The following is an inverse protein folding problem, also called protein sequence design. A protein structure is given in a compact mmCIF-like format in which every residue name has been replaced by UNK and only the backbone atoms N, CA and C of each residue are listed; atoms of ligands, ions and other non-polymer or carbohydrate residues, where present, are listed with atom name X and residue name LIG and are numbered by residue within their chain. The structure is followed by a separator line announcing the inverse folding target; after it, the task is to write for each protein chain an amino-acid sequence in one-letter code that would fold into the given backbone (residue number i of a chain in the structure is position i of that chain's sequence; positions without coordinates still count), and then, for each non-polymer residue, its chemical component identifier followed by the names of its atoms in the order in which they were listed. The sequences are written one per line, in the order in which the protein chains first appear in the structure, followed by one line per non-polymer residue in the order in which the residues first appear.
data_IF_680112027972
#
_entry.id   IF_680112027972
#
_cell.length_a   1.000
_cell.length_b   1.000
_cell.length_c   1.000
_cell.angle_alpha   90.00
_cell.angle_beta   90.00
_cell.angle_gamma   90.00
#
_symmetry.space_group_name_H-M   'P 1'
#
loop_
_entity.id
_entity.type
_entity.pdbx_description
1 polymer ?
#
# COMPACT_ATOMS: atom_id res chain seq x y z
N UNK A 1 2.35 -3.37 23.88
CA UNK A 1 2.45 -4.00 22.45
C UNK A 1 4.18 -4.17 22.39
N UNK A 2 4.55 -5.75 22.27
CA UNK A 2 5.88 -5.82 22.62
C UNK A 2 5.89 -7.43 21.86
N UNK A 3 7.48 -7.63 21.38
CA UNK A 3 7.55 -8.58 20.78
C UNK A 3 8.49 -9.53 21.35
N UNK A 4 7.98 -10.66 21.21
CA UNK A 4 9.77 -11.76 22.00
C UNK A 4 10.72 -11.73 20.44
N UNK A 5 12.01 -11.83 21.37
CA UNK A 5 13.55 -11.43 20.34
C UNK A 5 13.96 -12.79 20.83
N UNK A 6 14.62 -13.06 19.76
CA UNK A 6 16.12 -14.08 19.89
C UNK A 6 17.21 -13.47 19.34
N UNK A 7 18.14 -13.13 20.34
CA UNK A 7 19.61 -12.38 20.23
C UNK A 7 20.25 -13.66 19.39
N UNK A 8 20.67 -14.08 18.53
CA UNK A 8 21.77 -14.51 17.49
C UNK A 8 23.11 -14.18 17.74
N UNK A 9 24.04 -15.34 17.70
CA UNK A 9 24.53 -16.40 18.62
C UNK A 9 23.61 -17.19 19.55
N UNK A 10 23.58 -16.17 21.07
CA UNK A 10 23.65 -16.48 21.95
C UNK A 10 22.12 -17.55 22.60
N UNK A 11 21.36 -16.69 21.65
CA UNK A 11 20.11 -17.57 22.34
C UNK A 11 19.36 -18.91 21.08
N UNK A 12 20.26 -19.19 20.72
CA UNK A 12 19.98 -20.41 19.93
C UNK A 12 19.74 -21.70 20.63
N UNK A 13 18.26 -22.02 20.58
CA UNK A 13 17.89 -23.24 21.23
C UNK A 13 16.85 -22.74 22.35
N UNK A 14 16.76 -21.83 22.92
CA UNK A 14 15.93 -21.06 24.14
C UNK A 14 14.61 -21.65 23.36
N UNK A 15 13.81 -22.31 23.65
CA UNK A 15 11.95 -21.99 22.99
C UNK A 15 11.51 -21.19 23.11
N UNK A 16 10.61 -20.62 21.96
CA UNK A 16 10.07 -19.07 21.81
C UNK A 16 9.34 -18.60 22.96
N UNK A 17 8.56 -19.25 23.47
CA UNK A 17 7.93 -18.99 24.56
C UNK A 17 8.98 -18.78 26.20
N UNK A 18 9.46 -19.13 26.00
CA UNK A 18 11.01 -18.56 27.34
C UNK A 18 11.76 -17.08 26.57
N UNK A 19 11.64 -17.07 25.46
CA UNK A 19 12.08 -15.55 24.76
C UNK A 19 12.16 -14.35 26.06
N UNK A 20 12.41 -13.33 25.57
CA UNK A 20 11.42 -11.98 26.78
C UNK A 20 11.22 -11.51 25.78
N UNK A 21 10.20 -10.31 26.55
CA UNK A 21 9.37 -9.54 25.78
C UNK A 21 10.12 -8.59 25.47
N UNK A 22 10.39 -8.00 24.08
CA UNK A 22 11.02 -6.17 23.80
C UNK A 22 9.82 -5.51 23.75
N UNK A 23 9.98 -4.02 24.07
CA UNK A 23 9.34 -3.25 23.85
C UNK A 23 10.21 -2.21 22.47
N UNK A 24 9.32 -1.77 21.77
CA UNK A 24 9.78 -0.45 20.56
C UNK A 24 10.23 0.46 20.91
N UNK A 25 11.57 0.87 20.08
CA UNK A 25 11.79 2.47 20.31
C UNK A 25 11.20 3.38 19.44
N UNK A 26 10.23 3.69 19.69
CA UNK A 26 9.37 4.22 18.54
C UNK A 26 9.57 6.42 18.53
N UNK A 27 9.45 7.04 17.03
CA UNK A 27 9.96 8.30 17.06
C UNK A 27 9.00 8.53 17.25
N UNK A 28 9.36 9.74 18.06
CA UNK A 28 8.64 10.80 18.65
C UNK A 28 7.32 11.51 17.75
N UNK A 29 6.42 11.67 17.93
CA UNK A 29 5.45 11.77 16.68
C UNK A 29 4.37 10.55 16.14
N UNK A 30 4.82 9.10 16.63
CA UNK A 30 4.06 7.97 16.46
C UNK A 30 3.41 7.62 14.97
N UNK A 31 3.70 6.60 14.47
CA UNK A 31 3.81 5.51 13.60
C UNK A 31 4.58 4.14 14.15
N UNK A 32 3.39 3.27 13.65
CA UNK A 32 4.17 1.81 14.42
C UNK A 32 3.21 0.83 13.27
N UNK A 33 4.73 0.06 13.11
CA UNK A 33 4.87 -1.32 11.89
C UNK A 33 5.08 -2.27 13.37
N UNK A 34 4.38 -3.61 12.90
CA UNK A 34 4.48 -4.76 13.95
C UNK A 34 5.30 -5.43 13.48
N UNK A 35 5.95 -5.93 14.18
CA UNK A 35 6.87 -6.86 13.52
C UNK A 35 6.07 -8.20 13.34
N UNK A 36 6.33 -9.17 12.36
CA UNK A 36 5.97 -10.50 12.13
C UNK A 36 7.14 -12.09 12.44
N UNK A 37 6.63 -12.95 12.86
CA UNK A 37 8.08 -14.04 13.17
C UNK A 37 8.79 -13.78 12.10
N UNK A 38 9.81 -13.82 12.76
CA UNK A 38 11.07 -13.98 11.20
C UNK A 38 11.29 -12.93 10.81
N UNK A 39 10.91 -11.40 10.99
CA UNK A 39 11.64 -10.13 10.78
C UNK A 39 12.96 -9.86 12.07
N UNK A 40 13.72 -9.63 11.18
CA UNK A 40 14.91 -9.55 12.05
C UNK A 40 15.26 -7.85 12.61
N UNK A 41 15.53 -7.92 13.52
CA UNK A 41 15.18 -6.48 14.68
C UNK A 41 16.72 -6.36 15.18
N UNK A 42 17.49 -5.33 15.00
CA UNK A 42 18.12 -4.56 16.11
C UNK A 42 17.56 -4.01 17.66
N UNK A 43 18.23 -4.60 18.80
CA UNK A 43 17.90 -5.00 20.08
C UNK A 43 18.97 -4.07 20.78
N UNK A 44 19.21 -3.51 22.06
CA UNK A 44 19.64 -2.99 22.94
C UNK A 44 19.03 -3.30 24.23
N UNK A 45 19.63 -3.37 25.19
CA UNK A 45 20.02 -3.75 26.78
C UNK A 45 20.26 -2.40 27.49
N UNK A 46 18.34 -1.31 27.40
CA UNK A 46 19.26 0.17 28.11
C UNK A 46 19.09 0.09 29.52
N UNK A 47 18.38 -0.94 30.34
CA UNK A 47 18.28 -0.90 31.78
C UNK A 47 19.39 -1.95 32.36
N UNK A 48 19.11 -1.57 33.78
CA UNK A 48 20.22 -2.29 34.60
C UNK A 48 19.06 -2.96 35.18
N UNK A 49 19.94 -4.52 35.98
CA UNK A 49 19.19 -4.64 37.33
C UNK A 49 19.99 -3.75 38.41
N UNK A 50 19.63 -4.93 39.60
CA UNK A 50 19.56 -4.63 41.02
C UNK A 50 20.83 -4.43 41.49
N UNK A 51 22.32 -4.47 40.59
CA UNK A 51 23.37 -4.14 40.83
C UNK A 51 24.19 -3.74 39.68
N UNK A 52 23.44 -2.72 38.99
CA UNK A 52 23.82 -1.83 37.82
C UNK A 52 24.49 -2.23 36.30
N UNK A 53 24.33 -3.97 36.63
CA UNK A 53 24.60 -4.60 35.32
C UNK A 53 23.41 -4.32 34.10
N UNK A 54 24.18 -4.48 32.78
CA UNK A 54 22.59 -4.41 31.68
C UNK A 54 21.90 -5.76 31.96
N UNK A 55 20.68 -5.93 32.07
CA UNK A 55 19.38 -6.07 32.57
C UNK A 55 19.01 -6.87 30.84
N UNK A 56 19.72 -8.48 30.48
CA UNK A 56 19.40 -9.02 29.31
C UNK A 56 17.60 -9.70 29.10
N UNK A 57 17.03 -9.28 30.47
CA UNK A 57 15.47 -10.09 30.61
C UNK A 57 14.60 -8.73 30.00
N UNK A 58 15.20 -7.23 29.17
CA UNK A 58 14.22 -6.69 29.60
C UNK A 58 15.14 -6.01 27.91
N UNK A 59 15.37 -6.75 26.81
CA UNK A 59 15.43 -5.56 25.44
C UNK A 59 14.54 -4.75 25.23
N UNK A 60 15.37 -4.01 24.15
CA UNK A 60 14.46 -2.72 23.14
C UNK A 60 14.62 -3.09 22.06
N UNK A 61 13.38 -3.05 21.21
CA UNK A 61 13.75 -2.79 19.55
C UNK A 61 14.13 -1.83 19.29
N UNK A 62 15.11 -1.28 18.73
CA UNK A 62 15.66 -0.25 18.20
C UNK A 62 15.60 0.28 16.74
N UNK A 63 15.23 -0.76 16.00
CA UNK A 63 14.70 -0.49 14.63
C UNK A 63 15.12 -1.99 13.94
N UNK A 64 14.33 -1.92 12.60
CA UNK A 64 14.35 -2.91 11.92
C UNK A 64 16.05 -3.33 11.02
N UNK A 65 15.98 -4.40 11.05
CA UNK A 65 17.37 -4.85 11.26
C UNK A 65 17.05 -5.62 8.63
N UNK A 66 18.28 -4.38 8.23
CA UNK A 66 18.29 -4.86 6.95
C UNK A 66 19.62 -6.36 7.06
N UNK A 67 19.59 -7.30 6.46
CA UNK A 67 20.61 -8.24 5.81
C UNK A 67 20.17 -8.14 4.72
N UNK A 68 21.49 -8.83 3.83
CA UNK A 68 21.88 -9.81 2.64
C UNK A 68 22.57 -10.89 2.76
N UNK A 69 21.96 -12.09 2.70
CA UNK A 69 22.97 -12.88 3.11
C UNK A 69 23.31 -13.53 1.90
N UNK A 70 24.27 -13.89 1.74
CA UNK A 70 24.70 -14.31 0.00
C UNK A 70 24.37 -13.21 -0.76
N UNK A 71 24.49 -12.12 -0.36
CA UNK A 71 24.46 -10.44 -1.02
C UNK A 71 22.79 -10.27 -1.71
N UNK A 72 21.90 -10.84 -1.39
CA UNK A 72 20.52 -10.54 -1.41
C UNK A 72 20.00 -9.74 -0.04
N UNK A 73 19.39 -8.98 -0.48
CA UNK A 73 18.06 -8.00 0.32
C UNK A 73 17.69 -8.69 0.77
N UNK A 74 17.34 -8.24 2.49
CA UNK A 74 15.78 -8.94 2.73
C UNK A 74 14.89 -8.23 2.83
N UNK A 75 14.72 -6.95 1.48
CA UNK A 75 13.67 -5.91 1.66
C UNK A 75 12.90 -6.27 0.20
N UNK A 76 12.32 -5.26 -0.61
CA UNK A 76 11.04 -5.80 -1.48
C UNK A 76 12.18 -5.62 -2.58
N UNK A 77 11.58 -5.97 -3.50
CA UNK A 77 12.40 -6.31 -4.67
C UNK A 77 12.26 -4.77 -5.14
N UNK A 78 11.24 -3.94 -5.36
CA UNK A 78 10.78 -2.48 -5.60
C UNK A 78 11.86 -1.82 -5.15
N UNK A 79 12.01 -1.77 -3.77
CA UNK A 79 13.09 -1.40 -2.86
C UNK A 79 14.83 -1.60 -3.08
N UNK A 80 15.12 -2.92 -3.27
CA UNK A 80 16.70 -3.27 -3.59
C UNK A 80 17.14 -3.26 -4.96
N UNK A 81 15.78 -3.35 -6.05
CA UNK A 81 16.58 -3.50 -7.54
C UNK A 81 16.84 -5.10 -7.28
N UNK A 82 16.96 -6.01 -6.51
CA UNK A 82 17.24 -7.27 -6.29
C UNK A 82 15.57 -8.17 -6.31
N UNK A 83 15.68 -9.45 -7.26
CA UNK A 83 14.86 -10.53 -7.42
C UNK A 83 13.45 -9.51 -8.62
N UNK A 84 12.57 -10.32 -8.00
CA UNK A 84 11.28 -10.23 -9.02
C UNK A 84 10.22 -9.05 -8.62
N UNK A 85 10.44 -7.86 -8.85
CA UNK A 85 9.56 -6.94 -8.28
C UNK A 85 7.46 -7.13 -8.54
N UNK A 86 6.63 -6.74 -8.40
CA UNK A 86 5.60 -7.08 -8.56
C UNK A 86 4.84 -6.53 -9.58
N UNK A 87 4.08 -7.04 -10.32
CA UNK A 87 3.96 -6.06 -11.76
C UNK A 87 2.07 -7.31 -11.99
N UNK A 88 1.47 -5.95 -11.58
CA UNK A 88 -0.02 -6.39 -11.86
C UNK A 88 -0.31 -6.41 -13.64
N UNK A 89 -1.13 -6.97 -13.66
CA UNK A 89 -1.93 -6.78 -15.27
C UNK A 89 -2.36 -5.72 -15.96
N UNK A 90 -2.10 -5.87 -17.18
CA UNK A 90 -2.24 -4.34 -17.46
C UNK A 90 -3.37 -3.81 -18.16
N UNK A 91 -3.83 -2.85 -17.84
CA UNK A 91 -4.96 -2.24 -17.98
C UNK A 91 -5.45 -1.04 -18.97
N UNK A 92 -6.15 -1.36 -20.27
CA UNK A 92 -6.12 -0.35 -21.21
C UNK A 92 -6.25 0.80 -20.96
N UNK A 93 -5.93 1.63 -21.38
CA UNK A 93 -5.91 3.10 -21.67
C UNK A 93 -5.66 3.71 -19.89
N UNK A 94 -4.93 2.77 -19.12
CA UNK A 94 -4.51 3.33 -17.79
C UNK A 94 -3.73 3.77 -18.25
N UNK A 95 -3.06 5.17 -17.32
CA UNK A 95 -1.67 5.93 -16.89
C UNK A 95 -0.62 4.69 -17.03
N UNK A 96 0.59 5.04 -16.99
CA UNK A 96 2.12 4.39 -16.68
C UNK A 96 1.81 4.40 -15.82
N UNK A 97 2.05 3.16 -15.13
CA UNK A 97 2.80 3.14 -13.82
C UNK A 97 3.98 3.94 -12.67
N UNK A 98 3.97 4.63 -11.92
CA UNK A 98 5.55 5.17 -11.36
C UNK A 98 6.48 4.26 -11.71
N UNK A 99 7.76 4.84 -12.06
CA UNK A 99 8.79 4.32 -12.38
C UNK A 99 10.23 4.32 -11.36
N UNK A 100 10.08 3.04 -10.56
CA UNK A 100 10.68 2.53 -9.59
C UNK A 100 12.17 2.88 -9.81
N UNK A 101 12.74 3.87 -8.63
CA UNK A 101 14.32 3.66 -8.58
C UNK A 101 14.94 2.77 -7.44
N UNK A 102 15.39 2.12 -7.36
CA UNK A 102 16.15 0.89 -6.14
C UNK A 102 16.75 1.47 -5.45
N UNK A 103 16.70 1.86 -3.96
CA UNK A 103 17.62 2.61 -3.06
C UNK A 103 17.10 4.35 -2.81
N UNK A 104 16.07 4.58 -3.54
CA UNK A 104 16.26 6.01 -4.04
C UNK A 104 14.14 6.35 -3.17
N UNK A 105 13.71 5.23 -3.78
CA UNK A 105 12.83 5.15 -3.87
C UNK A 105 11.82 5.14 -1.99
N UNK A 106 10.55 5.45 -1.61
CA UNK A 106 10.29 4.61 0.08
C UNK A 106 9.34 3.91 -0.78
N UNK A 107 9.86 2.57 0.06
CA UNK A 107 8.62 1.62 -0.49
C UNK A 107 8.53 0.70 0.54
N UNK A 108 7.56 0.52 1.02
CA UNK A 108 6.60 -0.35 1.96
C UNK A 108 6.08 -1.71 1.24
N UNK A 109 6.25 -2.84 1.30
CA UNK A 109 5.48 -4.23 0.12
C UNK A 109 5.51 -5.27 2.24
N UNK A 110 4.45 -5.21 2.37
CA UNK A 110 4.09 -6.15 3.58
C UNK A 110 2.43 -6.52 3.69
N UNK A 111 1.90 -7.54 4.00
CA UNK A 111 0.95 -8.10 4.38
C UNK A 111 -0.38 -7.84 2.83
N UNK A 112 0.41 -8.30 2.04
CA UNK A 112 0.08 -7.29 0.18
C UNK A 112 -0.10 -6.36 -0.02
N UNK A 113 -0.11 -5.49 1.37
CA UNK A 113 0.16 -3.99 1.01
C UNK A 113 1.23 -3.09 0.19
N UNK A 114 1.39 -2.66 -0.75
CA UNK A 114 2.23 -2.36 -1.28
C UNK A 114 2.38 -0.72 -1.57
N UNK A 115 3.07 0.42 -0.78
CA UNK A 115 3.48 1.40 -0.87
C UNK A 115 4.31 2.00 -1.45
N UNK A 116 4.40 2.87 -2.46
CA UNK A 116 5.51 3.44 -3.20
C UNK A 116 5.74 4.84 -3.17
N UNK A 117 6.22 5.72 -2.72
CA UNK A 117 6.67 6.88 -3.52
C UNK A 117 7.97 7.31 -3.96
N UNK A 118 8.40 7.15 -5.27
CA UNK A 118 9.07 7.12 -5.88
C UNK A 118 10.15 8.45 -5.90
N UNK A 119 11.23 8.30 -6.69
CA UNK A 119 12.06 9.73 -6.62
C UNK A 119 11.42 10.64 -7.60
N UNK A 120 10.98 10.22 -8.65
CA UNK A 120 10.75 10.60 -9.26
C UNK A 120 9.09 11.62 -9.33
N UNK A 121 8.41 11.69 -8.25
CA UNK A 121 7.19 12.15 -7.51
C UNK A 121 5.91 11.33 -8.24
N UNK A 122 6.42 10.17 -8.10
CA UNK A 122 4.69 9.05 -8.42
C UNK A 122 4.93 8.78 -7.25
N UNK A 123 3.38 8.24 -7.45
CA UNK A 123 3.19 7.55 -6.13
C UNK A 123 2.07 6.39 -6.09
N UNK A 124 2.27 5.04 -5.68
CA UNK A 124 1.13 3.72 -5.95
C UNK A 124 0.90 3.75 -4.26
N UNK A 125 -0.49 3.08 -3.94
CA UNK A 125 -0.41 2.38 -2.73
C UNK A 125 -1.16 0.96 -3.50
N UNK A 126 -1.49 -0.62 -3.41
CA UNK A 126 -1.86 -1.83 -3.86
C UNK A 126 -2.15 -2.58 -2.88
N UNK A 127 -3.21 -3.09 -3.33
CA UNK A 127 -3.19 -4.78 -2.54
C UNK A 127 -3.01 -5.68 -3.60
N UNK A 128 -1.52 -6.26 -3.55
CA UNK A 128 -0.97 -7.27 -4.05
C UNK A 128 -1.58 -8.60 -4.73
N UNK A 129 -2.18 -9.02 -3.59
CA UNK A 129 -2.70 -10.17 -4.07
C UNK A 129 -4.33 -9.89 -4.75
N UNK A 130 -4.98 -9.09 -4.91
CA UNK A 130 -5.69 -8.49 -5.41
C UNK A 130 -6.07 -7.85 -6.96
N UNK A 131 -4.90 -6.75 -6.55
CA UNK A 131 -4.17 -6.04 -7.88
C UNK A 131 -5.38 -4.96 -7.40
N UNK A 132 -5.76 -4.26 -7.24
CA UNK A 132 -6.55 -2.94 -6.84
C UNK A 132 -5.59 -2.16 -6.59
N UNK A 133 -5.39 -0.50 -6.79
CA UNK A 133 -4.61 0.39 -7.36
C UNK A 133 -4.71 1.91 -7.23
N UNK A 134 -4.74 2.45 -6.43
CA UNK A 134 -4.50 3.96 -6.22
C UNK A 134 -3.29 5.04 -6.59
N UNK A 135 -3.08 5.63 -7.73
CA UNK A 135 -2.19 6.76 -7.70
C UNK A 135 -1.61 7.00 -8.31
N UNK A 136 -0.35 8.13 -8.75
CA UNK A 136 -0.58 8.62 -9.83
C UNK A 136 1.10 8.37 -10.19
N UNK A 137 1.65 9.21 -11.80
CA UNK A 137 2.97 8.78 -12.25
C UNK A 137 3.18 10.04 -11.77
N UNK A 138 4.56 10.45 -12.48
CA UNK A 138 6.02 11.34 -12.26
C UNK A 138 5.29 12.38 -13.22
N UNK A 139 4.37 12.15 -14.84
CA UNK A 139 3.55 13.27 -15.13
C UNK A 139 2.75 13.56 -14.10
N UNK A 140 1.81 13.11 -13.25
CA UNK A 140 1.02 13.70 -12.25
C UNK A 140 -0.59 13.00 -13.00
N UNK A 141 -0.34 12.31 -13.49
CA UNK A 141 -1.51 11.20 -13.49
C UNK A 141 -1.96 10.12 -13.23
N UNK A 142 -3.45 10.75 -12.38
CA UNK A 142 -4.33 10.05 -11.32
C UNK A 142 -4.57 8.62 -11.95
N UNK A 143 -5.25 7.51 -11.26
CA UNK A 143 -5.72 6.56 -11.69
C UNK A 143 -6.29 6.22 -10.66
N UNK A 144 -7.05 4.99 -10.34
CA UNK A 144 -8.04 4.06 -9.46
C UNK A 144 -8.23 2.91 -10.42
N UNK A 145 -7.74 1.55 -10.13
CA UNK A 145 -7.87 0.88 -10.58
C UNK A 145 -8.35 -0.37 -9.73
N UNK A 146 -9.80 -0.73 -9.73
CA UNK A 146 -9.65 -2.16 -9.03
C UNK A 146 -9.97 -3.55 -10.22
N UNK A 147 -9.99 -4.40 -10.22
CA UNK A 147 -9.96 -5.63 -10.98
C UNK A 147 -11.47 -6.15 -10.13
N UNK A 148 -12.31 -6.22 -9.30
CA UNK A 148 -13.23 -6.23 -8.69
C UNK A 148 -14.03 -4.92 -8.27
N UNK A 149 -14.78 -4.99 -7.59
CA UNK A 149 -15.95 -4.04 -6.78
C UNK A 149 -15.33 -2.47 -6.89
N UNK A 150 -15.76 -1.24 -7.40
CA UNK A 150 -15.06 0.29 -6.88
C UNK A 150 -16.57 0.91 -6.78
N UNK A 151 -16.66 1.34 -5.36
CA UNK A 151 -17.39 2.18 -5.04
C UNK A 151 -16.87 3.70 -4.40
N UNK A 152 -18.02 4.54 -5.04
CA UNK A 152 -17.71 5.73 -4.53
C UNK A 152 -19.04 6.18 -3.62
N UNK A 153 -18.83 6.30 -2.86
CA UNK A 153 -20.14 6.67 -1.44
C UNK A 153 -20.20 8.52 -1.25
N UNK A 154 -20.75 9.53 -1.13
CA UNK A 154 -20.91 10.38 -1.05
C UNK A 154 -22.43 11.05 -0.34
N UNK A 155 -21.87 11.55 0.72
CA UNK A 155 -23.01 12.11 1.32
C UNK A 155 -23.30 13.64 1.34
N UNK A 156 -22.85 13.96 0.42
CA UNK A 156 -22.80 15.71 -0.21
C UNK A 156 -23.11 15.65 -1.89
N UNK A 157 -22.24 16.44 -2.60
CA UNK A 157 -22.71 16.85 -3.83
C UNK A 157 -21.31 15.49 -4.75
N UNK A 158 -21.66 14.53 -5.61
CA UNK A 158 -20.61 14.51 -6.16
C UNK A 158 -20.34 15.29 -7.56
N UNK A 159 -19.40 15.68 -7.55
CA UNK A 159 -19.21 16.60 -8.91
C UNK A 159 -17.86 16.01 -9.92
N UNK A 160 -18.67 16.05 -11.23
CA UNK A 160 -17.25 15.44 -12.29
C UNK A 160 -17.39 16.18 -13.03
N UNK A 161 -15.98 16.80 -13.06
CA UNK A 161 -15.53 18.11 -13.89
C UNK A 161 -14.47 17.05 -14.84
N UNK A 162 -14.03 17.74 -16.37
CA UNK A 162 -12.86 17.52 -17.08
C UNK A 162 -13.08 18.52 -18.49
N UNK A 163 -12.20 19.53 -18.82
CA UNK A 163 -11.81 20.27 -20.14
C UNK A 163 -12.07 19.78 -21.36
N UNK A 164 -11.89 18.07 -20.66
CA UNK A 164 -11.54 17.19 -22.17
C UNK A 164 -13.13 16.11 -22.19
N UNK A 165 -12.64 15.16 -22.57
CA UNK A 165 -13.51 14.17 -22.85
C UNK A 165 -14.31 13.20 -21.69
N UNK A 166 -15.75 13.01 -21.12
CA UNK A 166 -15.96 12.17 -20.13
C UNK A 166 -15.99 10.84 -20.83
N UNK A 167 -15.58 9.58 -20.72
CA UNK A 167 -15.89 8.01 -21.48
C UNK A 167 -16.30 7.45 -19.94
N UNK A 168 -18.28 7.00 -20.15
CA UNK A 168 -18.08 5.86 -19.43
C UNK A 168 -18.63 4.39 -20.33
N UNK A 169 -17.76 3.41 -20.02
CA UNK A 169 -17.97 2.09 -21.04
C UNK A 169 -18.34 0.94 -19.50
N UNK A 170 -18.99 0.32 -20.27
CA UNK A 170 -19.49 -1.15 -19.75
C UNK A 170 -19.97 -1.92 -20.55
N UNK A 171 -19.54 -3.34 -20.24
CA UNK A 171 -19.87 -4.67 -21.07
C UNK A 171 -21.03 -5.30 -20.41
N UNK A 172 -21.80 -4.70 -19.24
CA UNK A 172 -22.72 -4.85 -18.57
C UNK A 172 -24.00 -4.09 -18.70
N UNK A 173 -24.94 -3.77 -17.65
CA UNK A 173 -26.24 -3.01 -17.77
C UNK A 173 -25.02 -1.66 -16.98
N UNK A 174 -25.84 -0.38 -17.52
CA UNK A 174 -25.85 0.40 -16.91
C UNK A 174 -27.07 1.37 -16.37
N UNK A 175 -26.87 1.46 -15.20
CA UNK A 175 -28.10 2.33 -14.42
C UNK A 175 -27.78 3.36 -14.09
N UNK A 176 -28.86 4.28 -14.19
CA UNK A 176 -28.38 5.55 -13.29
C UNK A 176 -29.89 5.90 -12.88
N UNK A 177 -30.06 6.45 -11.74
CA UNK A 177 -31.18 6.25 -11.14
C UNK A 177 -31.53 8.22 -9.94
N UNK A 178 -32.00 8.32 -10.29
CA UNK A 178 -32.55 9.88 -9.70
C UNK A 178 -33.81 9.64 -8.62
N UNK A 179 -33.96 10.43 -7.47
CA UNK A 179 -34.64 10.42 -6.64
C UNK A 179 -35.58 11.46 -7.09
N UNK A 180 -35.31 12.37 -7.53
CA UNK A 180 -36.38 13.74 -8.20
C UNK A 180 -36.59 13.79 -9.26
N UNK A 181 -35.34 14.16 -9.94
CA UNK A 181 -35.07 14.62 -11.20
C UNK A 181 -33.82 14.11 -12.03
N UNK A 182 -33.71 14.27 -13.36
CA UNK A 182 -32.35 13.74 -14.30
C UNK A 182 -32.14 14.80 -15.44
N UNK A 183 -31.77 15.88 -14.80
CA UNK A 183 -31.47 16.77 -16.30
C UNK A 183 -30.40 16.43 -17.18
N UNK A 184 -30.31 16.24 -18.34
CA UNK A 184 -29.51 15.91 -19.66
C UNK A 184 -29.39 17.81 -20.16
N UNK A 185 -27.99 18.21 -20.14
CA UNK A 185 -28.19 19.32 -20.88
C UNK A 185 -26.97 19.35 -22.11
N UNK A 186 -26.94 19.24 -22.81
CA UNK A 186 -25.75 19.29 -24.01
C UNK A 186 -26.15 21.11 -25.19
N UNK A 187 -24.72 21.45 -25.11
CA UNK A 187 -24.79 22.75 -25.98
C UNK A 187 -25.29 22.57 -27.04
N UNK A 188 -24.73 21.46 -27.83
CA UNK A 188 -24.86 20.83 -29.27
C UNK A 188 -25.88 19.79 -29.67
N UNK A 189 -25.21 18.81 -29.63
CA UNK A 189 -26.33 17.78 -29.67
C UNK A 189 -25.97 16.29 -28.84
N UNK A 190 -27.78 16.12 -28.23
CA UNK A 190 -27.76 14.67 -27.57
C UNK A 190 -27.88 13.83 -28.61
N UNK A 191 -27.27 12.85 -28.05
CA UNK A 191 -27.74 11.86 -29.30
C UNK A 191 -27.70 10.17 -29.07
N UNK A 192 -28.10 9.21 -29.14
CA UNK A 192 -27.69 8.19 -28.56
C UNK A 192 -27.96 6.83 -30.25
N UNK A 193 -27.72 5.78 -29.71
CA UNK A 193 -27.76 4.50 -30.18
C UNK A 193 -27.99 3.74 -29.70
N UNK A 194 -29.65 2.76 -29.87
CA UNK A 194 -30.00 1.30 -29.44
C UNK A 194 -30.43 0.55 -29.94
N UNK A 195 -31.30 -0.82 -29.94
CA UNK A 195 -31.97 -1.20 -30.88
C UNK A 195 -33.58 -0.60 -29.93
N UNK A 196 -33.73 -0.31 -28.94
CA UNK A 196 -35.32 -0.09 -28.57
C UNK A 196 -34.87 0.94 -27.39
N UNK A 197 -35.80 2.02 -27.37
CA UNK A 197 -36.20 3.05 -26.53
C UNK A 197 -37.53 3.25 -26.03
N UNK A 198 -37.47 2.99 -24.51
CA UNK A 198 -38.94 3.00 -24.17
C UNK A 198 -38.58 4.30 -23.27
N UNK A 199 -40.23 4.74 -22.73
CA UNK A 199 -40.67 5.89 -21.90
C UNK A 199 -41.63 5.13 -21.37
N UNK A 200 -41.66 5.54 -19.88
CA UNK A 200 -42.77 4.96 -19.19
C UNK A 200 -42.85 6.24 -18.16
N UNK A 201 -43.98 6.31 -18.10
CA UNK A 201 -44.27 7.49 -16.60
C UNK A 201 -44.82 6.67 -15.51
#
# INVERSE_FOLDING_TARGET
MRAQVRVLPDWVGVPDESLPWAEYMMPIGNAFTPTVTGDLVWVEFPYTDVRGKPDTRRPLIVGAASDSPGGVPNVAPEASGQGSAWEPPPVDGAPARPQFTPSEDFVVHRNNVFEVRTAGGGYEIANTAAGTRIGMNEDGKAYIIGPGDVVFDAGGDFIVKAGGKISLKSKGKTEITAGTAMDLTAAGKLSGKASQVDFSK
#
